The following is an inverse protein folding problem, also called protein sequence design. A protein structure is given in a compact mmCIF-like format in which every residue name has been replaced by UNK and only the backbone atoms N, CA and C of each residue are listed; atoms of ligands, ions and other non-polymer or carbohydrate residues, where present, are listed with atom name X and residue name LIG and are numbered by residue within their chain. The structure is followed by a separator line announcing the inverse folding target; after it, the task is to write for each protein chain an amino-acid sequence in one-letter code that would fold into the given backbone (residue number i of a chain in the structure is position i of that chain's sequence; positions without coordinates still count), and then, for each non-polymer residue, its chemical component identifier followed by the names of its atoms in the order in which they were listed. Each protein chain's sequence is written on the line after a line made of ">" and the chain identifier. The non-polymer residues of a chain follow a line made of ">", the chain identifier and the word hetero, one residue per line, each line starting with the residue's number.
data_IF_837416150439
#
_entry.id   IF_837416150439
#
_cell.length_a   1.000
_cell.length_b   1.000
_cell.length_c   1.000
_cell.angle_alpha   90.00
_cell.angle_beta   90.00
_cell.angle_gamma   90.00
#
_symmetry.space_group_name_H-M   'P 1'
#
loop_
_entity.id
_entity.type
_entity.pdbx_description
1 polymer ?
#
# COMPACT_ATOMS: atom_id res chain seq x y z
N UNK A 1 5.97 18.69 31.99
CA UNK A 1 5.98 17.24 31.84
C UNK A 1 5.70 17.15 30.54
N UNK A 2 6.28 16.47 29.82
CA UNK A 2 5.73 15.64 28.37
C UNK A 2 4.96 15.13 28.67
N UNK A 3 3.78 14.21 29.47
CA UNK A 3 3.15 13.84 29.62
C UNK A 3 1.88 14.51 29.74
N UNK A 4 1.62 15.82 30.48
CA UNK A 4 0.45 16.49 30.25
C UNK A 4 0.84 17.33 29.02
N UNK A 5 1.36 17.81 28.16
CA UNK A 5 1.64 17.69 26.97
C UNK A 5 1.23 16.99 25.95
N UNK A 6 1.44 15.76 25.93
CA UNK A 6 0.93 15.09 24.81
C UNK A 6 -0.73 14.50 25.37
N UNK A 7 -0.51 15.00 26.87
CA UNK A 7 -2.49 14.74 27.05
C UNK A 7 -3.23 15.53 26.41
N UNK A 8 -2.64 17.01 26.24
CA UNK A 8 -3.05 18.20 26.11
C UNK A 8 -3.55 18.08 24.46
N UNK A 9 -2.87 17.56 23.53
CA UNK A 9 -2.25 17.57 22.50
C UNK A 9 -3.09 16.68 21.35
N UNK A 10 -3.42 15.37 22.56
CA UNK A 10 -4.43 14.00 21.81
C UNK A 10 -5.30 14.29 21.59
N UNK A 11 -6.44 15.06 21.83
CA UNK A 11 -7.86 15.54 21.03
C UNK A 11 -7.57 16.26 20.14
N UNK A 12 -6.17 16.62 19.42
CA UNK A 12 -6.10 17.17 18.38
C UNK A 12 -5.57 16.16 17.50
N UNK A 13 -4.52 15.21 18.07
CA UNK A 13 -3.83 14.17 17.27
C UNK A 13 -5.11 13.23 17.19
N UNK A 14 -6.29 13.04 17.69
CA UNK A 14 -7.52 12.29 17.61
C UNK A 14 -8.21 12.51 16.71
N UNK A 15 -9.03 14.06 16.55
CA UNK A 15 -9.53 14.68 15.38
C UNK A 15 -8.81 14.79 14.09
N UNK A 16 -7.36 14.52 14.13
CA UNK A 16 -6.79 15.01 12.71
C UNK A 16 -6.87 13.16 11.98
N UNK A 17 -6.71 12.53 13.00
CA UNK A 17 -6.77 11.13 12.44
C UNK A 17 -7.86 10.36 11.82
N UNK A 18 -8.59 10.74 12.79
CA UNK A 18 -10.30 10.41 12.48
C UNK A 18 -10.43 10.82 11.08
N UNK A 19 -10.32 12.07 10.49
CA UNK A 19 -10.58 12.66 9.08
C UNK A 19 -9.09 12.39 8.10
N UNK A 20 -8.48 11.65 8.55
CA UNK A 20 -7.55 10.70 7.60
C UNK A 20 -8.02 9.64 7.73
N UNK A 21 -8.42 8.64 8.30
CA UNK A 21 -9.53 7.57 7.94
C UNK A 21 -10.57 7.61 7.64
N UNK A 22 -11.19 8.68 7.64
CA UNK A 22 -12.44 8.96 6.63
C UNK A 22 -11.70 8.76 5.24
N UNK A 23 -10.65 9.56 4.91
CA UNK A 23 -10.15 9.06 3.55
C UNK A 23 -9.81 8.26 3.07
N UNK A 24 -9.52 7.45 3.55
CA UNK A 24 -9.07 6.08 3.83
C UNK A 24 -10.06 5.07 3.44
N UNK A 25 -10.80 4.89 4.08
CA UNK A 25 -12.35 4.64 4.18
C UNK A 25 -12.91 4.88 2.53
N UNK A 26 -13.03 6.25 2.39
CA UNK A 26 -13.76 6.68 1.23
C UNK A 26 -12.84 5.72 -0.01
N UNK A 27 -12.04 5.88 -0.40
CA UNK A 27 -10.65 5.52 -1.20
C UNK A 27 -11.25 3.65 -1.20
N UNK A 28 -11.36 3.09 -0.24
CA UNK A 28 -11.20 1.71 0.29
C UNK A 28 -12.46 1.28 0.05
N UNK A 29 -13.86 2.50 -0.03
CA UNK A 29 -15.03 1.74 -1.08
C UNK A 29 -15.64 2.40 -2.17
N UNK A 30 -14.23 3.14 -2.68
CA UNK A 30 -14.77 3.57 -4.10
C UNK A 30 -13.85 2.35 -4.95
N UNK A 31 -12.70 1.52 -4.23
CA UNK A 31 -12.31 0.42 -4.80
C UNK A 31 -13.06 -0.50 -4.80
N UNK A 32 -13.55 -1.08 -3.90
CA UNK A 32 -14.68 -1.98 -3.78
C UNK A 32 -16.27 -1.84 -4.85
N UNK A 33 -16.41 -0.13 -5.08
CA UNK A 33 -17.40 0.31 -6.18
C UNK A 33 -17.10 -0.16 -7.60
N UNK A 34 -15.70 -0.05 -7.86
CA UNK A 34 -15.11 -0.25 -9.06
C UNK A 34 -14.87 -1.51 -9.23
N UNK A 35 -14.51 -2.26 -8.59
CA UNK A 35 -14.55 -4.11 -8.15
C UNK A 35 -15.77 -4.36 -8.27
N UNK A 36 -16.96 -4.24 -7.46
CA UNK A 36 -18.22 -4.41 -7.87
C UNK A 36 -19.02 -4.38 -9.58
N UNK A 37 -18.46 -3.12 -9.85
CA UNK A 37 -18.49 -2.65 -10.99
C UNK A 37 -18.15 -3.18 -12.47
N UNK A 38 -16.79 -4.38 -12.23
CA UNK A 38 -15.97 -5.24 -12.80
C UNK A 38 -15.50 -4.39 -13.77
N UNK A 39 -14.81 -3.10 -13.41
CA UNK A 39 -14.31 -2.66 -14.30
C UNK A 39 -13.11 -2.89 -15.21
N UNK A 40 -12.32 -3.82 -14.26
CA UNK A 40 -11.33 -4.40 -14.44
C UNK A 40 -11.89 -6.02 -15.76
N UNK A 41 -12.94 -6.89 -14.90
CA UNK A 41 -12.92 -8.23 -15.36
C UNK A 41 -13.92 -8.01 -16.73
N UNK A 42 -14.07 -6.86 -17.70
CA UNK A 42 -14.45 -6.87 -19.26
C UNK A 42 -13.19 -6.80 -19.63
N UNK A 43 -13.29 -6.42 -20.98
CA UNK A 43 -12.11 -6.24 -22.19
C UNK A 43 -10.96 -5.19 -21.54
N UNK A 44 -11.29 -4.83 -20.41
CA UNK A 44 -10.14 -3.83 -19.75
C UNK A 44 -10.44 -2.39 -20.59
N UNK A 45 -10.08 -1.48 -19.94
CA UNK A 45 -9.89 -0.10 -20.23
C UNK A 45 -9.21 0.14 -21.42
N UNK A 46 -8.90 0.29 -22.29
CA UNK A 46 -8.64 1.14 -24.16
C UNK A 46 -7.32 1.67 -23.81
N UNK A 47 -5.79 0.47 -24.20
CA UNK A 47 -5.02 1.23 -24.02
C UNK A 47 -4.79 3.16 -24.41
N UNK A 48 -5.57 3.40 -24.68
CA UNK A 48 -5.11 4.49 -25.73
C UNK A 48 -5.52 5.41 -24.11
N UNK A 49 -6.85 5.01 -23.54
CA UNK A 49 -7.56 5.78 -22.29
C UNK A 49 -6.68 6.00 -20.82
N UNK A 50 -5.87 5.02 -20.92
CA UNK A 50 -4.82 4.61 -20.13
C UNK A 50 -3.59 5.27 -20.21
N UNK A 51 -3.42 5.54 -21.35
CA UNK A 51 -2.17 6.61 -21.58
C UNK A 51 -2.24 7.82 -21.38
N UNK A 52 -3.69 8.64 -21.52
CA UNK A 52 -4.37 10.00 -21.38
C UNK A 52 -4.43 9.97 -19.58
N UNK A 53 -4.50 9.28 -19.17
CA UNK A 53 -5.06 8.93 -17.46
C UNK A 53 -3.52 9.03 -17.01
N UNK A 54 -2.58 8.29 -17.35
CA UNK A 54 -1.13 8.64 -16.99
C UNK A 54 -0.58 9.92 -17.74
N UNK A 55 -0.35 10.68 -18.75
CA UNK A 55 -0.19 11.43 -19.27
C UNK A 55 -0.31 13.01 -18.63
N UNK A 56 -1.74 13.08 -17.98
CA UNK A 56 -2.61 13.92 -17.81
C UNK A 56 -2.31 13.74 -15.89
N UNK A 57 -2.90 12.59 -15.50
CA UNK A 57 -3.01 12.52 -13.88
C UNK A 57 -1.19 12.60 -13.50
N UNK A 58 -0.08 12.00 -13.70
CA UNK A 58 0.89 12.11 -13.53
C UNK A 58 1.51 13.42 -13.24
N UNK A 59 1.92 14.47 -14.12
CA UNK A 59 1.74 15.91 -14.16
C UNK A 59 1.01 16.20 -13.24
N UNK A 60 -0.08 16.72 -13.14
CA UNK A 60 -1.18 16.59 -12.02
C UNK A 60 -0.98 16.67 -10.81
N UNK A 61 -0.68 14.90 -10.32
CA UNK A 61 -0.18 14.58 -8.81
C UNK A 61 0.87 14.93 -8.66
N UNK A 62 1.96 15.48 -9.67
CA UNK A 62 3.64 15.49 -9.21
C UNK A 62 3.62 16.89 -8.66
N UNK A 63 3.07 17.75 -9.46
CA UNK A 63 2.82 18.95 -9.11
C UNK A 63 1.97 19.17 -8.00
N UNK A 64 0.89 19.01 -7.72
CA UNK A 64 0.10 18.60 -6.66
C UNK A 64 0.91 18.46 -5.17
N UNK A 65 1.77 17.32 -5.35
CA UNK A 65 2.49 16.78 -4.01
C UNK A 65 3.59 17.70 -4.03
N UNK A 66 4.60 18.09 -5.15
CA UNK A 66 5.26 19.57 -5.00
C UNK A 66 5.29 20.56 -4.31
N UNK A 67 3.69 20.75 -4.15
CA UNK A 67 3.36 22.20 -4.04
C UNK A 67 3.01 22.03 -2.17
N UNK A 68 2.73 20.74 -2.31
CA UNK A 68 2.37 20.05 -0.78
C UNK A 68 3.75 20.12 0.12
N UNK A 69 4.94 19.55 -0.23
CA UNK A 69 6.19 19.93 -0.32
C UNK A 69 6.41 21.45 0.12
N UNK A 70 6.37 22.36 -1.16
CA UNK A 70 6.57 23.76 -0.60
C UNK A 70 6.06 24.21 0.75
N UNK A 71 4.99 24.07 0.61
CA UNK A 71 3.55 24.34 1.76
C UNK A 71 4.03 23.87 3.04
N UNK A 72 4.60 22.68 3.07
CA UNK A 72 5.05 21.77 4.36
C UNK A 72 6.33 22.24 4.83
N UNK A 73 7.10 21.82 4.29
CA UNK A 73 8.82 22.10 4.44
C UNK A 73 9.11 23.53 3.81
N UNK A 74 8.36 24.36 2.98
CA UNK A 74 9.28 24.62 2.17
C UNK A 74 9.09 26.51 2.89
N UNK A 75 9.73 27.70 2.30
CA UNK A 75 10.18 29.09 2.91
C UNK A 75 8.60 29.44 2.99
N UNK A 76 7.31 29.17 2.64
CA UNK A 76 6.36 29.70 2.80
C UNK A 76 5.34 29.67 4.74
N UNK A 77 4.59 30.96 4.73
CA UNK A 77 4.33 30.78 6.40
C UNK A 77 3.18 29.90 6.38
N UNK A 78 3.12 29.44 7.88
CA UNK A 78 2.58 28.45 7.94
C UNK A 78 0.65 28.60 7.88
N UNK A 79 0.30 29.57 7.39
CA UNK A 79 -0.87 30.08 7.06
C UNK A 79 -1.37 29.05 5.85
N UNK A 80 -0.11 28.63 4.56
CA UNK A 80 -0.27 28.09 3.77
C UNK A 80 0.12 26.67 3.94
N UNK A 81 -0.11 25.97 4.92
CA UNK A 81 -0.12 24.94 4.88
C UNK A 81 -1.29 24.06 5.16
N UNK A 82 -2.93 24.68 5.25
CA UNK A 82 -4.01 23.65 4.72
C UNK A 82 -4.43 24.32 3.40
N UNK A 83 -3.94 24.95 2.90
CA UNK A 83 -4.12 25.32 1.32
C UNK A 83 -3.09 24.08 0.81
N UNK A 84 -2.16 23.77 0.94
CA UNK A 84 -1.05 22.90 0.44
C UNK A 84 -1.70 21.35 0.77
N UNK A 85 -2.52 21.00 2.32
CA UNK A 85 -3.54 19.62 2.72
C UNK A 85 -4.37 19.81 1.56
N UNK A 86 -5.08 20.61 1.25
CA UNK A 86 -6.52 20.66 0.59
C UNK A 86 -6.03 20.41 -0.78
N UNK A 87 -5.10 21.09 -1.39
CA UNK A 87 -4.38 20.79 -3.20
C UNK A 87 -3.89 18.99 -3.19
N UNK A 88 -3.25 18.71 -1.50
CA UNK A 88 -2.79 17.18 -1.66
C UNK A 88 -3.99 16.40 -2.29
N UNK A 89 -5.04 16.52 -1.30
CA UNK A 89 -6.52 15.99 -1.19
C UNK A 89 -6.97 15.71 -2.32
N UNK A 90 -7.13 16.99 -3.54
CA UNK A 90 -7.28 16.84 -4.47
C UNK A 90 -7.12 15.99 -5.62
N UNK A 91 -5.51 16.36 -5.57
CA UNK A 91 -4.42 15.66 -6.31
C UNK A 91 -4.62 14.56 -5.89
N UNK A 92 -4.18 13.82 -4.87
CA UNK A 92 -3.87 12.16 -4.22
C UNK A 92 -4.71 11.13 -5.00
N UNK A 93 -6.14 11.49 -5.99
CA UNK A 93 -6.84 11.12 -6.36
C UNK A 93 -6.31 10.49 -8.13
N UNK A 94 -5.76 11.94 -8.53
CA UNK A 94 -5.27 11.52 -10.09
C UNK A 94 -4.25 11.05 -9.84
N UNK A 95 -3.20 11.35 -8.74
CA UNK A 95 -2.07 10.46 -8.89
C UNK A 95 -2.14 9.00 -8.70
N UNK A 96 -3.28 8.60 -8.14
CA UNK A 96 -3.51 7.28 -7.42
C UNK A 96 -3.93 6.97 -9.03
N UNK A 97 -4.63 7.08 -9.32
CA UNK A 97 -5.59 6.54 -11.05
C UNK A 97 -4.27 6.70 -11.98
N UNK A 98 -3.05 7.83 -12.19
CA UNK A 98 -2.33 7.48 -12.84
C UNK A 98 -1.07 6.51 -12.47
N UNK A 99 -1.02 6.17 -11.16
CA UNK A 99 -0.08 4.82 -10.93
C UNK A 99 -0.73 3.48 -10.97
N UNK A 100 -2.39 3.42 -10.89
CA UNK A 100 -3.17 2.15 -10.77
C UNK A 100 -3.01 1.77 -12.66
N UNK A 101 -3.24 3.17 -13.68
CA UNK A 101 -3.36 3.10 -14.97
C UNK A 101 -1.50 2.51 -15.52
N UNK A 102 -1.06 3.04 -15.15
CA UNK A 102 0.44 2.81 -15.24
C UNK A 102 0.94 1.16 -15.68
N UNK A 103 0.29 0.74 -14.00
CA UNK A 103 0.76 -0.42 -13.61
C UNK A 103 -0.16 -1.48 -14.69
N UNK A 104 -1.64 -1.03 -14.94
CA UNK A 104 -1.62 -1.52 -15.76
C UNK A 104 -1.24 -1.83 -17.25
N UNK A 105 -0.66 -0.64 -17.67
CA UNK A 105 -0.24 -0.91 -19.17
C UNK A 105 0.93 -1.35 -18.57
N UNK A 106 1.75 -1.40 -17.50
CA UNK A 106 3.39 -2.55 -17.40
C UNK A 106 2.97 -3.91 -17.62
N UNK A 107 1.98 -4.31 -16.61
CA UNK A 107 1.31 -5.73 -16.93
C UNK A 107 1.07 -6.69 -18.55
N UNK A 108 0.38 -5.04 -19.03
CA UNK A 108 0.47 -5.42 -20.60
C UNK A 108 1.52 -6.19 -21.74
N UNK A 109 2.31 -5.36 -21.11
CA UNK A 109 3.61 -5.32 -21.56
C UNK A 109 4.88 -6.48 -21.32
N UNK A 110 5.73 -7.32 -21.93
CA UNK A 110 6.01 -9.09 -21.73
C UNK A 110 7.11 -9.02 -20.48
N UNK A 111 7.59 -8.06 -20.26
CA UNK A 111 9.13 -7.32 -19.05
C UNK A 111 7.99 -7.01 -17.91
N UNK A 112 6.68 -6.75 -17.95
CA UNK A 112 6.19 -5.91 -16.95
C UNK A 112 4.91 -7.20 -16.48
N UNK A 113 4.92 -8.19 -17.25
CA UNK A 113 4.34 -9.42 -16.87
C UNK A 113 5.45 -11.16 -16.50
N UNK A 114 6.65 -10.23 -16.35
CA UNK A 114 7.96 -11.27 -15.98
C UNK A 114 7.79 -10.62 -14.78
N UNK A 115 7.82 -8.95 -14.14
CA UNK A 115 7.61 -8.54 -12.97
C UNK A 115 6.66 -8.66 -11.81
N UNK A 116 5.36 -8.89 -12.57
CA UNK A 116 3.70 -9.24 -12.35
C UNK A 116 4.43 -11.06 -11.13
N UNK A 117 4.51 -11.76 -11.84
CA UNK A 117 4.90 -13.08 -11.87
C UNK A 117 6.02 -13.87 -10.60
N UNK A 118 6.89 -12.62 -10.32
CA UNK A 118 8.11 -12.38 -9.60
C UNK A 118 7.43 -11.82 -8.02
N UNK A 119 6.52 -10.75 -8.04
CA UNK A 119 5.97 -10.24 -6.97
C UNK A 119 4.52 -11.41 -6.75
N UNK A 120 4.14 -12.05 -7.52
CA UNK A 120 2.26 -12.48 -7.62
C UNK A 120 2.71 -13.69 -6.43
N UNK A 121 3.81 -14.33 -5.57
CA UNK A 121 3.89 -14.89 -4.60
C UNK A 121 4.05 -13.77 -3.13
N UNK A 122 4.55 -13.07 -3.09
CA UNK A 122 4.36 -11.80 -2.36
C UNK A 122 3.42 -10.84 -2.37
N UNK A 123 2.12 -10.51 -3.28
CA UNK A 123 1.10 -10.33 -3.01
C UNK A 123 -0.02 -11.13 -2.57
N UNK A 124 -0.27 -12.35 -2.82
CA UNK A 124 -0.78 -13.48 -2.06
C UNK A 124 -0.54 -13.07 -0.42
N UNK A 125 0.46 -13.13 0.03
CA UNK A 125 1.19 -13.05 0.99
C UNK A 125 0.80 -11.47 1.85
N UNK A 126 0.22 -10.50 1.47
CA UNK A 126 0.28 -8.83 1.82
C UNK A 126 0.08 -8.43 3.46
N UNK A 127 -0.69 -9.27 3.54
CA UNK A 127 -1.07 -8.97 5.13
C UNK A 127 0.22 -9.90 5.90
N UNK A 128 0.70 -10.98 5.93
CA UNK A 128 1.69 -11.46 6.57
C UNK A 128 2.86 -10.69 6.48
N UNK A 129 3.12 -10.30 4.94
CA UNK A 129 4.48 -9.72 4.68
C UNK A 129 4.23 -8.12 5.57
N UNK A 130 3.10 -7.42 5.28
CA UNK A 130 2.62 -6.44 6.49
C UNK A 130 3.41 -6.54 7.94
N UNK A 131 2.58 -7.69 8.36
CA UNK A 131 2.67 -7.71 9.50
C UNK A 131 4.20 -8.41 10.43
N UNK A 132 4.97 -9.24 9.19
CA UNK A 132 6.07 -9.35 9.36
C UNK A 132 7.40 -8.45 9.39
N UNK A 133 6.66 -6.92 8.32
CA UNK A 133 7.99 -6.12 8.45
C UNK A 133 7.65 -5.16 9.37
N UNK A 134 6.23 -5.23 10.16
CA UNK A 134 6.21 -3.61 10.64
C UNK A 134 6.69 -4.31 12.34
N UNK A 135 6.34 -6.00 12.40
CA UNK A 135 7.18 -6.61 13.41
C UNK A 135 8.48 -6.17 13.95
N UNK A 136 8.98 -6.83 12.13
CA UNK A 136 11.19 -6.71 12.50
C UNK A 136 11.25 -4.89 12.39
N UNK A 137 10.52 -3.98 12.10
CA UNK A 137 10.84 -2.35 11.93
C UNK A 137 10.49 -2.34 13.79
N UNK A 138 9.34 -3.25 14.12
CA UNK A 138 9.29 -2.17 15.71
C UNK A 138 10.83 -3.13 16.56
N UNK A 139 11.03 -4.37 16.50
CA UNK A 139 12.26 -4.58 17.06
C UNK A 139 13.36 -4.36 16.65
N UNK A 140 13.60 -3.73 15.76
CA UNK A 140 14.75 -2.83 15.08
C UNK A 140 14.41 -1.26 15.17
N UNK A 141 13.71 -0.50 15.57
CA UNK A 141 13.66 0.71 15.79
C UNK A 141 12.85 0.90 17.75
N UNK A 142 12.36 0.01 17.70
CA UNK A 142 11.10 0.82 19.00
C UNK A 142 12.48 0.23 20.31
N UNK A 143 12.06 0.79 21.57
CA UNK A 143 12.94 0.94 22.81
C UNK A 143 12.65 -0.82 23.13
N UNK A 144 12.14 -1.42 22.78
CA UNK A 144 11.48 -2.35 23.35
C UNK A 144 12.67 -3.64 22.83
N UNK A 145 13.29 -3.56 21.74
CA UNK A 145 14.51 -4.09 20.78
C UNK A 145 15.40 -3.40 20.95
N UNK A 146 16.12 -3.37 19.48
CA UNK A 146 17.28 -2.92 19.12
C UNK A 146 17.78 -1.04 19.81
N UNK A 147 16.53 -0.39 19.57
CA UNK A 147 16.43 1.33 19.99
C UNK A 147 17.49 1.96 19.17
N UNK A 148 17.09 1.49 17.60
CA UNK A 148 17.85 2.04 16.34
C UNK A 148 17.43 3.39 16.60
N UNK A 149 16.22 3.62 16.59
CA UNK A 149 15.43 5.48 16.65
C UNK A 149 16.21 6.18 16.65
N UNK A 150 16.88 6.98 15.46
CA UNK A 150 17.55 8.65 15.66
C UNK A 150 19.42 7.73 15.92
N UNK A 151 19.40 6.77 16.13
CA UNK A 151 21.23 5.95 15.94
C UNK A 151 22.35 5.77 14.90
N UNK A 152 20.57 5.55 13.69
CA UNK A 152 21.67 4.68 12.49
C UNK A 152 21.20 5.86 11.32
N UNK A 153 22.37 6.14 10.72
CA UNK A 153 22.49 7.05 9.55
C UNK A 153 20.92 6.69 8.55
N UNK A 154 20.80 7.55 7.95
CA UNK A 154 19.10 7.74 7.17
C UNK A 154 19.71 6.34 5.24
N UNK A 155 20.57 6.18 5.01
CA UNK A 155 21.52 5.50 4.45
C UNK A 155 21.68 4.07 4.65
N UNK A 156 22.03 3.54 6.29
CA UNK A 156 22.31 2.49 6.76
C UNK A 156 20.62 1.51 6.77
N UNK A 157 19.49 2.63 7.24
CA UNK A 157 17.95 2.78 7.50
C UNK A 157 17.67 2.27 5.81
N UNK A 158 17.90 3.04 5.10
CA UNK A 158 17.03 2.45 3.48
C UNK A 158 17.81 1.11 2.87
N UNK A 159 19.30 0.62 2.94
CA UNK A 159 19.82 -0.43 2.88
C UNK A 159 19.01 -1.41 3.63
N UNK A 160 18.97 -1.40 4.91
CA UNK A 160 18.07 -2.52 5.95
C UNK A 160 16.97 -2.67 5.62
N UNK A 161 15.97 -1.40 4.61
CA UNK A 161 14.49 -1.74 4.44
C UNK A 161 14.78 -2.37 3.16
N UNK A 162 15.75 -2.33 2.64
CA UNK A 162 15.70 -2.92 1.06
C UNK A 162 15.95 -4.72 0.92
N UNK A 163 17.23 -4.42 2.40
CA UNK A 163 17.20 -6.29 2.53
C UNK A 163 16.17 -6.78 3.13
N UNK A 164 15.49 -6.06 4.36
CA UNK A 164 14.30 -6.99 4.48
C UNK A 164 13.26 -6.90 3.46
N UNK A 165 12.89 -6.16 3.05
CA UNK A 165 11.93 -6.71 1.60
C UNK A 165 12.38 -7.61 0.74
N UNK A 166 13.28 -7.57 0.07
CA UNK A 166 14.17 -8.62 -0.61
C UNK A 166 13.88 -10.11 0.40
N UNK A 167 14.30 -10.07 1.28
CA UNK A 167 14.02 -11.65 2.04
C UNK A 167 12.77 -11.81 2.52
N UNK A 168 11.75 -10.70 2.60
CA UNK A 168 10.33 -11.14 2.54
C UNK A 168 9.91 -11.75 1.16
N UNK A 169 10.31 -10.76 0.05
CA UNK A 169 10.17 -11.38 -1.51
C UNK A 169 10.16 -13.11 -1.83
N UNK A 170 11.49 -13.25 -1.38
CA UNK A 170 12.17 -14.77 -1.45
C UNK A 170 11.28 -15.68 -0.54
N UNK A 171 10.83 -14.93 0.97
CA UNK A 171 10.62 -16.14 2.14
C UNK A 171 9.28 -16.19 1.42
N UNK A 172 8.46 -15.09 1.02
CA UNK A 172 7.35 -15.22 0.04
C UNK A 172 7.17 -15.84 -0.93
N UNK A 173 7.99 -16.31 -1.96
CA UNK A 173 7.88 -16.93 -3.20
C UNK A 173 7.97 -18.31 -2.47
N UNK A 174 9.27 -19.24 -1.49
CA UNK A 174 9.76 -19.80 -1.05
C UNK A 174 8.33 -20.44 -0.15
N UNK A 175 7.50 -19.85 0.30
CA UNK A 175 6.37 -20.23 1.00
C UNK A 175 5.24 -20.46 0.92
N UNK A 176 5.18 -20.12 -0.66
CA UNK A 176 3.95 -19.79 -1.65
C UNK A 176 4.21 -21.10 -2.35
N UNK A 177 5.49 -21.33 -2.26
CA UNK A 177 5.03 -22.77 -3.13
C UNK A 177 5.15 -24.41 -2.30
N UNK A 178 4.85 -24.04 -0.94
CA UNK A 178 4.50 -25.12 0.35
C UNK A 178 3.14 -24.43 0.93
N UNK A 179 2.77 -23.79 0.57
CA UNK A 179 1.61 -23.12 1.29
C UNK A 179 0.75 -22.58 0.24
N UNK A 180 0.03 -22.56 -0.46
CA UNK A 180 -1.27 -21.64 -0.76
C UNK A 180 -1.81 -20.38 -0.43
N UNK A 181 -1.67 -19.99 1.09
CA UNK A 181 -1.84 -18.45 1.45
C UNK A 181 -0.89 -18.22 2.71
N UNK A 182 -0.42 -16.91 3.06
CA UNK A 182 0.00 -16.72 4.41
C UNK A 182 -0.91 -17.23 5.48
N UNK A 183 -0.05 -17.17 6.55
CA UNK A 183 -0.51 -17.21 8.00
C UNK A 183 -1.35 -16.51 8.64
N UNK A 184 -1.43 -15.14 8.31
CA UNK A 184 -2.33 -14.46 8.94
C UNK A 184 -3.64 -14.25 7.45
N UNK A 185 -3.41 -14.09 6.48
CA UNK A 185 -4.54 -14.52 5.46
C UNK A 185 -4.95 -15.86 5.82
N UNK A 186 -4.93 -16.62 5.79
CA UNK A 186 -5.46 -17.87 6.33
C UNK A 186 -6.57 -17.44 7.85
N UNK A 187 -5.75 -17.07 8.76
CA UNK A 187 -6.45 -16.34 10.30
C UNK A 187 -7.24 -15.68 9.89
N UNK A 188 -7.27 -14.75 9.31
CA UNK A 188 -8.08 -13.53 8.35
C UNK A 188 -9.34 -14.08 7.94
N UNK A 189 -8.92 -15.47 7.04
CA UNK A 189 -10.33 -15.79 6.40
C UNK A 189 -10.77 -16.58 7.34
N UNK A 190 -10.21 -17.47 8.19
CA UNK A 190 -11.15 -17.85 9.09
C UNK A 190 -12.15 -17.14 10.11
N UNK A 191 -11.52 -15.81 10.13
CA UNK A 191 -12.39 -14.60 10.92
C UNK A 191 -13.56 -14.33 10.48
N UNK A 192 -13.38 -13.73 9.03
CA UNK A 192 -14.20 -13.02 8.35
C UNK A 192 -15.10 -13.91 7.68
N UNK A 193 -15.29 -15.86 7.98
CA UNK A 193 -16.16 -16.74 7.44
C UNK A 193 -16.65 -17.66 8.50
N UNK A 194 -16.23 -17.29 9.97
CA UNK A 194 -16.74 -17.40 10.75
C UNK A 194 -15.87 -19.16 10.76
N UNK A 195 -15.88 -19.43 10.10
CA UNK A 195 -15.25 -21.33 10.31
C UNK A 195 -13.98 -21.50 9.66
N UNK A 196 -12.25 -22.28 10.00
CA UNK A 196 -11.43 -22.88 9.72
C UNK A 196 -11.63 -23.19 7.95
N UNK A 197 -11.08 -22.58 7.25
CA UNK A 197 -10.62 -22.70 5.56
C UNK A 197 -10.78 -23.93 5.75
N UNK A 198 -11.16 -24.83 4.84
CA UNK A 198 -10.67 -26.29 5.20
C UNK A 198 -10.13 -26.41 3.80
N UNK A 199 -9.18 -26.72 3.76
CA UNK A 199 -8.41 -27.29 2.99
C UNK A 199 -8.93 -27.50 1.74
N UNK A 200 -8.72 -26.45 0.31
CA UNK A 200 -9.68 -26.51 -0.53
C UNK A 200 -9.12 -27.68 -1.61
N UNK A 201 -9.71 -29.15 -1.06
CA UNK A 201 -9.38 -30.23 -1.79
C UNK A 201 -10.34 -29.37 -2.95
N UNK A 202 -9.56 -29.01 -4.06
CA UNK A 202 -9.74 -29.04 -5.59
C UNK A 202 -10.26 -30.04 -6.24
N UNK A 203 -11.42 -30.32 -6.79
CA UNK A 203 -11.84 -32.03 -7.40
C UNK A 203 -10.55 -32.08 -8.79
N UNK A 204 -9.83 -33.34 -8.31
CA UNK A 204 -9.23 -34.03 -9.86
C UNK A 204 -9.71 -33.20 -10.56
N UNK A 205 -8.85 -32.68 -12.04
CA UNK A 205 -9.12 -32.34 -13.12
C UNK A 205 -10.56 -32.91 -13.74
N UNK A 206 -11.15 -32.16 -14.38
CA UNK A 206 -12.21 -32.59 -15.67
C UNK A 206 -11.06 -32.83 -17.06
N UNK A 207 -10.75 -34.02 -17.36
CA UNK A 207 -9.99 -34.36 -18.58
C UNK A 207 -11.59 -34.32 -19.41
N UNK A 208 -11.57 -33.40 -20.48
CA UNK A 208 -12.27 -33.19 -21.65
C UNK A 208 -11.29 -33.69 -22.30
N UNK A 209 -11.34 -34.75 -22.75
CA UNK A 209 -11.81 -35.21 -24.29
C UNK A 209 -12.40 -34.49 -24.98
#
# INVERSE_FOLDING_TARGET
>A
SVVRTNIELLPRFLGANVLHSADLLAALLAGLAAGKRRVLAGPGPRPVLLRRVVALGLPLGLAGGAFVAVCTHGPLEGGWFFVGQAAGVLTAPALTAAYACGVLLLVRVPAGRGIGATLAPAGRMSLTNYLAQSLALALVFTGYGLGLYGRVGTTTVLLGCLFLYAAQLTLSALLSRHRRSGPAEFLLRAATRGGLPRRARWPPGAHHS
#
